data_IF_903587041169
#
_entry.id   IF_903587041169
#
_cell.length_a   1.000
_cell.length_b   1.000
_cell.length_c   1.000
_cell.angle_alpha   90.00
_cell.angle_beta   90.00
_cell.angle_gamma   90.00
#
_symmetry.space_group_name_H-M   'P 1'
#
loop_
_entity.id
_entity.type
_entity.pdbx_description
1 polymer ?
#
# COMPACT_ATOMS: atom_id res chain seq x y z
N UNK A 1 -37.89 -11.75 -81.75
CA UNK A 1 -36.94 -12.25 -81.68
C UNK A 1 -35.99 -11.59 -80.55
N UNK A 2 -35.79 -12.67 -79.97
CA UNK A 2 -35.15 -12.49 -78.24
C UNK A 2 -34.26 -13.18 -78.19
N UNK A 3 -33.17 -12.12 -77.85
CA UNK A 3 -31.76 -12.31 -77.50
C UNK A 3 -31.76 -12.49 -76.12
N UNK A 4 -31.44 -13.57 -75.67
CA UNK A 4 -31.41 -14.27 -74.75
C UNK A 4 -29.86 -13.29 -73.99
N UNK A 5 -29.32 -12.96 -73.07
CA UNK A 5 -28.16 -12.15 -72.33
C UNK A 5 -27.04 -13.53 -71.67
N UNK A 6 -26.34 -13.69 -72.35
CA UNK A 6 -25.35 -14.37 -71.37
C UNK A 6 -24.66 -14.41 -70.13
N UNK A 7 -24.54 -15.49 -69.20
CA UNK A 7 -24.60 -15.13 -68.01
C UNK A 7 -22.85 -15.19 -67.58
N UNK A 8 -22.65 -14.21 -66.74
CA UNK A 8 -21.06 -13.73 -66.21
C UNK A 8 -20.49 -14.83 -65.45
N UNK A 9 -19.33 -15.29 -65.69
CA UNK A 9 -18.37 -16.39 -64.89
C UNK A 9 -17.02 -15.60 -64.57
N UNK A 10 -17.61 -16.11 -63.04
CA UNK A 10 -16.07 -15.62 -61.98
C UNK A 10 -14.76 -16.43 -62.41
N UNK A 11 -13.73 -15.43 -62.24
CA UNK A 11 -12.43 -16.16 -62.35
C UNK A 11 -12.21 -17.00 -61.39
N UNK A 12 -11.37 -18.38 -61.46
CA UNK A 12 -11.10 -19.23 -60.88
C UNK A 12 -10.22 -18.86 -60.15
N UNK A 13 -9.83 -18.75 -58.73
CA UNK A 13 -8.56 -18.67 -57.91
C UNK A 13 -8.13 -19.61 -57.45
N UNK A 14 -6.51 -20.06 -58.48
CA UNK A 14 -5.95 -21.30 -57.72
C UNK A 14 -5.73 -21.53 -56.40
N UNK A 15 -6.10 -22.80 -56.33
CA UNK A 15 -5.62 -23.29 -54.30
C UNK A 15 -4.23 -23.86 -54.23
N UNK A 16 -3.67 -23.25 -53.43
CA UNK A 16 -2.57 -23.22 -52.77
C UNK A 16 -2.97 -25.13 -52.58
N UNK A 17 -1.56 -25.98 -52.54
CA UNK A 17 -1.57 -27.21 -52.35
C UNK A 17 -0.79 -27.26 -50.77
N UNK A 18 -1.73 -27.90 -49.62
CA UNK A 18 -0.63 -28.15 -48.66
C UNK A 18 0.55 -29.34 -48.93
N UNK A 19 1.13 -29.62 -48.37
CA UNK A 19 1.93 -30.90 -48.64
C UNK A 19 1.47 -32.16 -48.02
N UNK A 20 1.44 -33.50 -48.71
CA UNK A 20 1.29 -34.76 -48.32
C UNK A 20 1.83 -35.00 -46.92
N UNK A 21 1.02 -35.64 -45.76
CA UNK A 21 1.55 -36.51 -44.78
C UNK A 21 0.36 -36.26 -43.76
N UNK A 22 -0.82 -36.54 -43.37
CA UNK A 22 -0.49 -37.73 -42.35
C UNK A 22 -2.44 -37.96 -42.53
N UNK A 23 -2.83 -39.55 -42.50
CA UNK A 23 -4.22 -39.84 -42.62
C UNK A 23 -4.58 -40.08 -41.25
N UNK A 24 -6.45 -39.90 -41.38
CA UNK A 24 -7.19 -40.39 -40.45
C UNK A 24 -8.40 -39.58 -40.07
N UNK A 25 -9.79 -39.98 -40.37
CA UNK A 25 -10.89 -39.63 -39.53
C UNK A 25 -12.15 -38.90 -40.01
N UNK A 26 -13.38 -39.42 -40.22
CA UNK A 26 -14.28 -39.49 -40.91
C UNK A 26 -15.29 -38.21 -39.86
N UNK A 27 -15.82 -37.17 -40.51
CA UNK A 27 -17.50 -36.70 -40.81
C UNK A 27 -17.72 -36.14 -39.53
N UNK A 28 -19.28 -35.11 -40.17
CA UNK A 28 -20.05 -34.40 -39.22
C UNK A 28 -19.81 -33.02 -38.88
N UNK A 29 -19.73 -32.29 -39.73
CA UNK A 29 -21.00 -31.19 -39.60
C UNK A 29 -20.54 -29.85 -39.02
N UNK A 30 -21.65 -28.80 -40.05
CA UNK A 30 -22.19 -27.41 -39.16
C UNK A 30 -21.02 -25.86 -38.92
N UNK A 31 -20.92 -25.28 -39.65
CA UNK A 31 -20.91 -24.45 -39.65
C UNK A 31 -21.47 -23.35 -38.47
N UNK A 32 -21.01 -22.61 -37.99
CA UNK A 32 -21.49 -21.45 -37.18
C UNK A 32 -21.10 -20.33 -37.92
N UNK A 33 -22.33 -19.23 -37.76
CA UNK A 33 -22.11 -18.29 -38.38
C UNK A 33 -21.02 -17.52 -37.40
N UNK A 34 -20.49 -16.48 -37.54
CA UNK A 34 -19.65 -15.00 -36.88
C UNK A 34 -20.61 -14.71 -36.49
N UNK A 35 -20.72 -14.66 -35.03
CA UNK A 35 -21.45 -13.45 -34.22
C UNK A 35 -20.29 -12.40 -33.39
N UNK A 36 -20.59 -11.47 -34.68
CA UNK A 36 -20.23 -10.17 -33.91
C UNK A 36 -20.37 -9.84 -32.53
N UNK A 37 -19.34 -9.64 -31.48
CA UNK A 37 -19.46 -9.97 -30.33
C UNK A 37 -18.59 -9.17 -29.95
N UNK A 38 -18.17 -8.25 -30.18
CA UNK A 38 -16.42 -7.89 -29.48
C UNK A 38 -16.65 -6.91 -28.94
N UNK A 39 -16.21 -6.99 -27.55
CA UNK A 39 -15.51 -5.64 -26.94
C UNK A 39 -15.99 -4.79 -26.08
N UNK A 40 -16.52 -5.35 -24.73
CA UNK A 40 -16.58 -5.07 -23.30
C UNK A 40 -16.48 -5.25 -21.75
N UNK A 41 -16.21 -7.01 -22.21
CA UNK A 41 -15.33 -7.19 -20.81
C UNK A 41 -14.22 -6.59 -20.39
N UNK A 42 -13.17 -6.23 -21.06
CA UNK A 42 -11.97 -5.97 -20.65
C UNK A 42 -11.63 -4.27 -20.15
N UNK A 43 -12.46 -3.88 -20.19
CA UNK A 43 -13.22 -1.94 -19.92
C UNK A 43 -12.61 -1.89 -18.58
N UNK A 44 -14.76 -2.70 -18.44
CA UNK A 44 -14.96 -2.57 -16.77
C UNK A 44 -13.70 -3.00 -15.68
N UNK A 45 -12.75 -4.50 -16.11
CA UNK A 45 -11.97 -4.86 -15.09
C UNK A 45 -11.04 -4.00 -15.11
N UNK A 46 -10.63 -3.25 -15.94
CA UNK A 46 -9.47 -2.40 -15.89
C UNK A 46 -10.11 -0.94 -15.10
N UNK A 47 -10.74 -0.72 -15.06
CA UNK A 47 -11.79 0.16 -14.66
C UNK A 47 -11.83 0.13 -13.31
N UNK A 48 -11.88 -0.83 -12.43
CA UNK A 48 -12.03 -1.34 -11.03
C UNK A 48 -10.85 -1.38 -10.48
N UNK A 49 -9.55 -1.89 -10.76
CA UNK A 49 -8.44 -2.34 -10.30
C UNK A 49 -8.08 -0.53 -9.66
N UNK A 50 -7.88 0.59 -10.45
CA UNK A 50 -7.86 1.83 -10.26
C UNK A 50 -8.50 2.30 -8.81
N UNK A 51 -9.48 2.13 -9.25
CA UNK A 51 -10.37 2.16 -7.76
C UNK A 51 -10.18 1.84 -6.76
N UNK A 52 -9.90 0.65 -6.81
CA UNK A 52 -9.19 -0.12 -5.49
C UNK A 52 -8.10 0.31 -4.74
N UNK A 53 -7.36 0.89 -5.57
CA UNK A 53 -5.69 0.89 -5.17
C UNK A 53 -6.11 2.40 -4.72
N UNK A 54 -7.03 3.00 -5.53
CA UNK A 54 -7.22 3.98 -4.38
C UNK A 54 -8.10 4.29 -3.03
N UNK A 55 -8.98 3.14 -3.27
CA UNK A 55 -9.69 3.57 -1.87
C UNK A 55 -8.56 2.36 -0.54
N UNK A 56 -7.31 1.73 -1.20
CA UNK A 56 -6.91 0.96 -0.04
C UNK A 56 -5.76 2.20 0.10
N UNK A 57 -5.60 3.03 -0.37
CA UNK A 57 -4.48 4.16 -0.16
C UNK A 57 -5.24 5.11 0.40
N UNK A 58 -6.09 5.10 0.57
CA UNK A 58 -7.31 5.73 1.61
C UNK A 58 -7.31 5.29 2.73
N UNK A 59 -8.06 4.23 2.90
CA UNK A 59 -8.00 3.50 4.04
C UNK A 59 -6.51 3.14 4.97
N UNK A 60 -5.47 3.46 3.79
CA UNK A 60 -4.14 2.62 4.63
C UNK A 60 -3.76 4.06 5.24
N UNK A 61 -3.90 5.47 4.96
CA UNK A 61 -4.18 6.90 5.43
C UNK A 61 -4.98 6.66 6.81
N UNK A 62 -6.27 6.56 6.55
CA UNK A 62 -6.84 6.31 7.93
C UNK A 62 -6.64 5.97 8.53
N UNK A 63 -6.64 4.46 8.59
CA UNK A 63 -5.95 3.81 9.78
C UNK A 63 -4.60 4.44 10.29
N UNK A 64 -3.41 5.16 9.56
CA UNK A 64 -2.66 5.87 10.20
C UNK A 64 -3.22 6.71 11.10
N UNK A 65 -3.97 7.48 10.35
CA UNK A 65 -4.04 9.02 10.96
C UNK A 65 -4.72 8.09 12.42
N UNK A 66 -5.89 7.13 12.28
CA UNK A 66 -6.21 6.62 13.96
C UNK A 66 -5.52 6.45 14.84
N UNK A 67 -4.72 5.63 14.59
CA UNK A 67 -3.16 5.04 14.97
C UNK A 67 -2.43 5.67 15.70
N UNK A 68 -2.69 6.78 14.61
CA UNK A 68 -0.83 8.14 15.35
C UNK A 68 -1.63 8.85 16.24
N UNK A 69 -3.30 9.29 16.31
CA UNK A 69 -3.95 10.08 17.16
C UNK A 69 -3.62 9.63 18.88
N UNK A 70 -4.08 8.21 18.52
CA UNK A 70 -3.73 7.29 19.92
C UNK A 70 -2.30 7.71 20.61
N UNK A 71 -1.25 7.75 19.34
CA UNK A 71 0.26 8.06 19.74
C UNK A 71 0.62 9.35 20.56
N UNK A 72 -0.19 10.43 19.87
CA UNK A 72 -0.61 11.78 19.67
C UNK A 72 -0.83 11.79 21.79
N UNK A 73 -1.36 11.27 22.32
CA UNK A 73 -2.08 11.23 23.47
C UNK A 73 -0.96 10.27 24.64
N UNK A 74 -0.48 9.15 24.21
CA UNK A 74 -0.02 8.57 25.00
C UNK A 74 1.81 8.20 24.76
N UNK A 75 2.30 8.83 24.00
CA UNK A 75 3.37 8.97 23.44
C UNK A 75 4.68 10.01 24.59
N UNK A 76 3.67 10.89 25.01
CA UNK A 76 4.63 11.51 26.48
C UNK A 76 5.34 10.67 27.26
N UNK A 77 3.98 9.85 27.81
CA UNK A 77 4.11 9.02 28.82
C UNK A 77 4.84 7.59 28.65
N UNK A 78 4.99 7.32 27.36
CA UNK A 78 5.83 6.68 26.56
C UNK A 78 7.17 6.90 27.22
N UNK A 79 7.21 7.77 26.45
CA UNK A 79 8.60 8.58 26.30
C UNK A 79 9.68 8.58 27.98
N UNK A 80 8.89 8.58 28.88
CA UNK A 80 9.41 8.78 30.06
C UNK A 80 9.66 7.35 30.76
N UNK A 81 8.69 6.84 30.54
CA UNK A 81 8.90 4.87 30.53
C UNK A 81 10.66 4.73 30.43
N UNK A 82 10.60 5.31 28.57
CA UNK A 82 11.71 4.83 27.90
C UNK A 82 12.89 5.45 28.43
N UNK A 83 12.51 6.99 29.02
CA UNK A 83 13.78 7.72 29.68
C UNK A 83 13.91 7.14 31.38
N UNK A 84 13.54 6.62 31.94
CA UNK A 84 13.27 5.69 32.63
C UNK A 84 14.59 4.71 32.57
N UNK A 85 14.13 3.98 31.56
CA UNK A 85 15.11 2.59 30.93
C UNK A 85 16.65 3.23 30.79
N UNK A 86 16.66 4.00 30.04
CA UNK A 86 18.08 4.63 29.81
C UNK A 86 19.12 5.45 30.60
N UNK A 87 17.95 5.76 31.66
CA UNK A 87 18.43 6.53 32.65
C UNK A 87 18.88 8.25 32.11
N UNK A 88 18.60 8.22 30.96
CA UNK A 88 18.31 9.57 30.26
C UNK A 88 17.01 10.38 30.45
N UNK A 89 16.97 11.58 30.40
CA UNK A 89 15.76 12.49 30.24
C UNK A 89 15.70 13.36 28.12
N UNK A 90 16.64 12.76 27.98
CA UNK A 90 17.12 13.49 26.34
C UNK A 90 16.05 12.43 25.46
N UNK A 91 15.38 11.66 26.36
CA UNK A 91 14.21 10.73 24.72
C UNK A 91 13.06 11.35 25.63
N UNK A 92 13.02 12.19 26.48
CA UNK A 92 11.37 12.60 26.53
C UNK A 92 10.59 13.31 25.94
N UNK A 93 9.51 13.09 25.45
CA UNK A 93 8.97 13.88 24.53
C UNK A 93 7.59 15.19 24.96
N UNK A 94 7.70 15.96 25.04
CA UNK A 94 6.32 16.81 25.27
C UNK A 94 5.06 16.69 24.58
N UNK A 95 3.76 17.05 24.54
CA UNK A 95 2.76 16.77 23.59
C UNK A 95 2.70 17.47 22.30
N UNK A 96 3.46 18.57 23.17
CA UNK A 96 3.61 19.92 21.47
C UNK A 96 4.58 18.92 20.86
N UNK A 97 6.08 18.79 20.81
CA UNK A 97 6.77 18.04 20.62
C UNK A 97 6.39 16.80 19.63
N UNK A 98 5.29 15.76 20.05
CA UNK A 98 4.40 15.10 19.65
C UNK A 98 3.84 15.02 18.51
N UNK A 99 2.59 16.18 18.42
CA UNK A 99 1.48 16.77 17.95
C UNK A 99 2.47 17.29 16.33
N UNK A 100 3.76 18.21 16.80
CA UNK A 100 4.28 18.29 15.59
C UNK A 100 5.05 17.40 14.87
N UNK A 101 6.07 16.12 15.44
CA UNK A 101 6.44 15.40 14.90
C UNK A 101 5.51 13.92 13.87
N UNK A 102 4.42 14.21 14.46
CA UNK A 102 2.93 13.09 14.03
C UNK A 102 2.81 14.14 13.15
N UNK A 103 2.29 15.02 13.19
CA UNK A 103 1.88 15.95 11.57
C UNK A 103 3.06 15.81 10.51
N UNK A 104 4.04 15.94 10.98
CA UNK A 104 5.80 15.95 10.00
C UNK A 104 5.51 14.27 8.97
N UNK A 105 5.08 13.55 9.76
CA UNK A 105 5.51 12.31 9.34
C UNK A 105 3.79 11.72 8.93
N UNK A 106 2.60 12.70 9.12
CA UNK A 106 1.20 13.19 8.41
C UNK A 106 1.63 13.35 6.46
N UNK A 107 1.92 13.98 6.59
CA UNK A 107 2.90 15.21 5.60
C UNK A 107 3.45 13.55 4.77
N UNK A 108 4.42 12.83 5.33
CA UNK A 108 5.21 11.99 4.41
C UNK A 108 4.13 10.82 4.04
N UNK A 109 3.24 10.06 4.61
CA UNK A 109 2.46 8.50 4.95
C UNK A 109 1.53 9.41 3.93
N UNK A 110 1.01 10.69 4.20
CA UNK A 110 0.08 11.44 3.20
C UNK A 110 0.37 11.24 1.74
N UNK A 111 2.07 12.23 1.68
CA UNK A 111 2.49 12.21 -0.05
C UNK A 111 2.59 10.47 -0.39
N UNK A 112 2.93 9.63 0.73
CA UNK A 112 3.13 8.48 0.16
C UNK A 112 1.77 7.89 -0.76
N UNK A 113 0.62 8.31 0.15
CA UNK A 113 -0.75 7.45 0.21
C UNK A 113 -0.99 7.95 -1.54
N UNK A 114 -1.08 10.12 -1.72
CA UNK A 114 -1.51 10.36 -2.46
C UNK A 114 -0.53 10.23 -4.11
N UNK A 115 0.55 9.42 -3.94
CA UNK A 115 1.65 8.89 -4.99
C UNK A 115 1.16 7.35 -5.22
N UNK A 116 0.98 6.84 -4.39
CA UNK A 116 -0.02 5.24 -4.29
C UNK A 116 -1.22 5.21 -5.08
N UNK A 117 -2.30 6.51 -4.94
CA UNK A 117 -3.51 6.52 -5.76
C UNK A 117 -3.04 7.02 -6.92
N UNK A 118 -2.49 7.88 -7.05
CA UNK A 118 -1.91 8.30 -8.47
C UNK A 118 -0.91 6.98 -9.58
N UNK A 119 0.10 6.01 -8.58
CA UNK A 119 0.30 5.09 -9.55
C UNK A 119 0.17 4.12 -9.86
N UNK A 120 -1.24 3.70 -9.27
CA UNK A 120 -2.01 2.39 -9.34
C UNK A 120 -1.03 1.58 -8.25
N UNK A 121 -0.20 2.13 -7.34
CA UNK A 121 0.25 1.07 -6.13
C UNK A 121 1.90 0.75 -6.87
N UNK A 122 2.45 1.19 -7.75
CA UNK A 122 3.64 0.89 -8.21
C UNK A 122 4.44 2.10 -8.00
N UNK A 123 4.02 3.43 -6.88
CA UNK A 123 5.52 3.94 -6.51
C UNK A 123 6.29 3.39 -5.47
N UNK A 124 7.57 3.50 -5.57
CA UNK A 124 8.16 2.89 -4.98
C UNK A 124 8.01 3.21 -3.14
N UNK A 125 7.66 4.83 -3.21
CA UNK A 125 7.77 5.12 -1.93
C UNK A 125 6.39 4.78 -1.10
N UNK A 126 5.33 4.73 -1.49
CA UNK A 126 3.87 4.11 -1.64
C UNK A 126 4.48 2.82 -0.98
N UNK A 127 5.05 1.80 -1.42
CA UNK A 127 5.50 0.44 -1.16
C UNK A 127 6.21 0.69 -0.40
N UNK A 128 7.29 1.25 -0.07
CA UNK A 128 8.18 1.08 0.82
C UNK A 128 7.31 1.85 2.34
N UNK A 129 6.41 2.70 2.48
CA UNK A 129 5.70 3.81 3.53
C UNK A 129 4.62 2.21 3.78
N UNK A 130 4.27 1.64 3.40
CA UNK A 130 2.91 0.21 3.18
C UNK A 130 3.60 -1.14 4.25
N UNK A 131 5.29 -0.98 3.74
CA UNK A 131 5.74 -2.43 4.29
C UNK A 131 6.62 -1.38 5.80
N UNK A 132 6.34 -0.56 5.72
CA UNK A 132 7.40 0.02 6.98
C UNK A 132 6.34 0.16 8.17
N UNK A 133 5.23 0.39 7.79
CA UNK A 133 4.02 0.92 8.39
C UNK A 133 3.40 -1.03 8.77
N UNK A 134 3.85 -1.71 8.40
CA UNK A 134 3.54 -3.12 8.92
C UNK A 134 4.58 -3.44 9.21
N UNK A 135 5.69 -3.10 9.70
CA UNK A 135 6.67 -3.36 10.59
C UNK A 135 6.50 -2.59 12.32
N UNK A 136 6.17 -1.52 11.54
CA UNK A 136 5.90 -0.38 12.71
C UNK A 136 5.12 -0.64 13.94
N UNK A 137 3.99 -1.41 13.15
CA UNK A 137 2.61 -2.30 13.91
C UNK A 137 3.45 -3.43 14.86
N UNK A 138 4.43 -4.24 14.47
CA UNK A 138 5.60 -5.02 15.08
C UNK A 138 6.44 -4.50 16.59
N UNK A 139 6.68 -3.60 16.16
CA UNK A 139 7.96 -2.66 17.20
C UNK A 139 7.04 -2.25 18.17
N UNK A 140 5.56 -1.58 18.41
CA UNK A 140 4.74 -1.54 19.13
C UNK A 140 4.32 -2.72 20.00
N UNK A 141 3.84 -3.94 19.35
CA UNK A 141 3.66 -4.65 20.17
C UNK A 141 5.02 -5.17 21.44
N UNK A 142 6.24 -5.51 20.52
CA UNK A 142 7.71 -5.77 20.95
C UNK A 142 7.75 -4.55 22.01
N UNK A 143 7.72 -3.27 21.89
CA UNK A 143 8.02 -2.62 23.08
C UNK A 143 6.80 -2.68 24.36
N UNK A 144 5.59 -3.01 24.10
CA UNK A 144 4.94 -2.88 25.01
C UNK A 144 4.72 -4.29 25.45
N UNK A 145 5.43 -5.58 25.10
CA UNK A 145 5.94 -6.88 26.07
C UNK A 145 7.39 -6.55 26.70
N UNK A 146 7.88 -5.96 25.77
CA UNK A 146 9.31 -5.51 26.57
C UNK A 146 9.50 -4.36 27.47
N UNK A 147 8.58 -4.04 27.33
CA UNK A 147 8.32 -2.51 28.88
C UNK A 147 6.98 -3.52 29.71
N UNK A 148 6.49 -4.28 29.67
CA UNK A 148 5.32 -4.91 30.97
C UNK A 148 4.52 -4.04 30.82
N UNK A 149 4.34 -2.85 29.85
CA UNK A 149 3.56 -1.78 30.25
C UNK A 149 2.84 -1.44 28.86
N UNK A 150 1.37 -0.71 29.37
CA UNK A 150 1.34 -0.23 28.23
C UNK A 150 1.73 1.20 27.32
N UNK A 151 2.02 0.66 26.25
CA UNK A 151 3.09 1.45 24.84
C UNK A 151 2.11 2.11 24.24
N UNK A 152 2.63 3.21 23.69
CA UNK A 152 1.62 4.50 22.74
C UNK A 152 1.54 3.02 21.33
N UNK A 153 0.35 3.12 21.11
CA UNK A 153 -0.16 1.80 19.73
C UNK A 153 -0.10 0.64 20.18
N UNK A 154 0.03 0.45 21.59
CA UNK A 154 -0.35 -0.97 21.64
C UNK A 154 -2.02 -1.23 21.64
N UNK A 155 -3.27 -0.87 21.57
CA UNK A 155 -4.68 -0.95 20.98
C UNK A 155 -4.76 -0.69 19.16
N UNK A 156 -4.40 0.39 19.09
CA UNK A 156 -4.72 0.89 17.66
C UNK A 156 -3.84 0.38 16.50
N UNK A 157 -2.15 -0.08 17.02
CA UNK A 157 -1.35 -0.47 16.08
C UNK A 157 -2.23 -2.18 15.45
N UNK A 158 -2.29 -2.92 16.30
CA UNK A 158 -3.39 -4.41 15.89
C UNK A 158 -4.58 -4.17 15.24
N UNK A 159 -5.33 -3.25 15.98
CA UNK A 159 -6.85 -3.43 16.06
C UNK A 159 -7.05 -2.34 14.43
N UNK A 160 -6.40 -1.25 14.12
CA UNK A 160 -6.70 -0.64 13.17
C UNK A 160 -5.43 -0.37 12.02
N UNK A 161 -4.40 -0.09 12.21
CA UNK A 161 -3.53 0.32 11.68
C UNK A 161 -2.93 -1.30 10.79
N UNK A 162 -2.70 -2.30 11.65
CA UNK A 162 -2.27 -3.87 10.73
C UNK A 162 -3.95 -4.06 9.76
N UNK A 163 -5.17 -3.97 10.45
CA UNK A 163 -6.33 -4.41 9.42
C UNK A 163 -5.94 -3.36 8.09
N UNK A 164 -5.83 -2.44 8.39
CA UNK A 164 -5.48 -1.09 7.05
C UNK A 164 -4.57 -1.44 5.89
N UNK A 165 -3.13 -1.69 6.70
CA UNK A 165 -1.73 -2.41 6.12
C UNK A 165 -2.38 -3.49 5.45
N UNK A 166 -2.62 -4.56 5.86
CA UNK A 166 -3.26 -6.05 5.54
C UNK A 166 -4.18 -5.39 4.12
N UNK A 167 -5.01 -5.03 4.42
CA UNK A 167 -5.80 -4.46 2.94
C UNK A 167 -4.99 -4.21 1.91
N UNK A 168 -4.51 -2.93 2.00
CA UNK A 168 -3.29 -2.05 0.95
C UNK A 168 -2.49 -3.14 0.55
N UNK A 169 -1.94 -4.07 0.98
CA UNK A 169 -0.81 -5.40 1.13
C UNK A 169 -1.55 -6.11 0.11
N UNK A 170 -2.87 -6.33 0.18
CA UNK A 170 -3.97 -7.72 -0.89
C UNK A 170 -4.07 -6.73 -1.99
N UNK A 171 -4.35 -5.34 -2.20
CA UNK A 171 -4.76 -5.07 -3.35
C UNK A 171 -3.00 -5.10 -3.96
N UNK A 172 -2.58 -4.62 -3.59
CA UNK A 172 -1.18 -4.82 -4.33
C UNK A 172 -0.96 -5.88 -4.43
N UNK A 173 -1.06 -7.02 -4.17
CA UNK A 173 -0.78 -8.27 -4.36
C UNK A 173 -1.99 -8.53 -5.48
N UNK A 174 -3.43 -8.28 -5.93
CA UNK A 174 -4.16 -8.15 -6.44
C UNK A 174 -3.76 -8.14 -7.48
N UNK A 175 -3.50 -6.84 -7.94
CA UNK A 175 -2.82 -6.12 -8.63
C UNK A 175 -1.29 -6.71 -9.61
N UNK A 176 -1.14 -8.21 -8.90
CA UNK A 176 0.01 -8.38 -9.96
C UNK A 176 1.74 -7.77 -9.01
N UNK A 177 1.12 -6.86 -8.61
CA UNK A 177 2.50 -6.12 -7.51
C UNK A 177 2.62 -6.34 -6.24
N UNK A 178 2.76 -7.31 -5.85
CA UNK A 178 2.95 -7.94 -3.86
C UNK A 178 4.03 -6.85 -3.59
N UNK A 179 4.56 -6.99 -2.65
CA UNK A 179 5.40 -6.32 -1.73
C UNK A 179 6.89 -7.27 -1.26
N UNK A 180 8.22 -6.63 -1.75
CA UNK A 180 9.29 -7.54 -1.64
C UNK A 180 9.72 -7.07 -0.52
N UNK A 181 10.80 -8.35 -0.13
CA UNK A 181 11.22 -8.03 1.39
C UNK A 181 12.24 -6.85 1.28
N UNK A 182 12.66 -6.58 0.06
CA UNK A 182 13.58 -4.94 0.19
C UNK A 182 12.67 -3.53 0.54
N UNK A 183 11.47 -3.65 0.46
CA UNK A 183 10.12 -2.63 0.28
C UNK A 183 10.15 -2.40 1.89
N UNK A 184 10.17 -3.55 2.89
CA UNK A 184 10.20 -3.62 4.73
C UNK A 184 10.75 -2.85 5.33
N UNK A 185 12.69 -3.52 4.34
CA UNK A 185 14.18 -2.86 5.11
C UNK A 185 13.65 -1.29 4.60
N UNK A 186 13.64 -0.76 2.83
CA UNK A 186 13.76 0.46 2.99
C UNK A 186 12.57 1.46 3.80
N UNK A 187 11.04 0.43 3.55
CA UNK A 187 10.06 1.26 4.30
C UNK A 187 10.65 1.30 6.13
N UNK A 188 11.22 0.29 6.75
CA UNK A 188 11.14 0.37 7.97
C UNK A 188 12.41 1.30 8.49
N UNK A 189 13.43 1.59 7.66
CA UNK A 189 14.62 2.65 7.48
C UNK A 189 14.35 3.78 7.46
N UNK A 190 13.37 4.64 6.31
CA UNK A 190 12.90 5.17 5.92
C UNK A 190 11.96 6.56 6.94
N UNK A 191 10.97 4.86 7.53
CA UNK A 191 10.15 5.57 8.29
C UNK A 191 10.93 6.23 10.21
N UNK A 192 12.12 5.56 10.23
CA UNK A 192 12.72 5.05 11.50
C UNK A 192 13.88 6.92 11.19
N UNK A 193 14.21 6.84 9.78
CA UNK A 193 14.97 8.28 9.60
C UNK A 193 14.07 9.18 9.83
N UNK A 194 12.85 9.28 8.89
CA UNK A 194 11.75 10.41 9.34
C UNK A 194 11.41 10.39 10.58
N UNK A 195 10.90 9.31 11.87
CA UNK A 195 10.35 9.57 13.28
C UNK A 195 11.79 10.78 13.65
N UNK A 196 12.92 10.25 13.82
CA UNK A 196 13.77 10.59 14.06
C UNK A 196 14.26 12.02 13.85
N UNK A 197 14.33 11.94 12.63
CA UNK A 197 14.26 13.60 12.03
C UNK A 197 13.17 14.56 12.32
N UNK A 198 11.80 14.32 12.13
CA UNK A 198 10.83 14.88 13.04
C UNK A 198 10.58 15.07 14.31
N UNK A 199 11.20 14.08 15.26
CA UNK A 199 11.74 14.19 16.76
C UNK A 199 12.63 15.35 16.78
N UNK A 200 13.80 15.49 15.77
CA UNK A 200 14.85 16.54 15.82
C UNK A 200 14.11 17.83 15.61
N UNK A 201 13.84 17.89 14.52
CA UNK A 201 12.68 19.63 14.01
C UNK A 201 11.72 19.60 14.97
N UNK A 202 11.22 19.03 15.52
CA UNK A 202 9.94 19.46 16.58
C UNK A 202 10.56 20.01 17.93
N UNK A 203 12.15 19.44 18.24
CA UNK A 203 13.20 20.11 19.82
C UNK A 203 13.79 21.37 19.18
N UNK A 204 13.76 21.26 17.74
CA UNK A 204 14.21 22.70 17.15
C UNK A 204 13.63 23.86 17.61
N UNK A 205 12.18 23.55 16.91
CA UNK A 205 11.27 24.45 16.78
C UNK A 205 10.27 24.77 18.23
N UNK A 206 10.05 23.90 19.21
CA UNK A 206 9.64 23.77 20.55
C UNK A 206 10.28 24.01 21.17
N UNK A 207 11.77 23.56 21.35
CA UNK A 207 12.52 23.57 22.31
C UNK A 207 12.65 22.64 23.36
N UNK A 208 13.86 22.52 24.53
CA UNK A 208 13.78 21.19 25.52
C UNK A 208 13.07 21.32 26.44
N UNK A 209 12.25 22.33 26.39
CA UNK A 209 11.00 23.06 27.53
C UNK A 209 9.95 21.57 27.67
N UNK A 210 10.43 20.81 28.34
CA UNK A 210 9.74 19.88 29.69
C UNK A 210 10.42 20.37 30.75
N UNK A 211 9.41 20.51 31.89
CA UNK A 211 10.52 20.41 33.60
C UNK A 211 10.74 18.84 33.79
N UNK A 212 12.18 19.18 34.11
CA UNK A 212 12.48 17.77 34.47
C UNK A 212 11.78 17.45 35.87
N UNK A 213 11.19 16.05 35.31
CA UNK A 213 10.58 15.51 36.25
C UNK A 213 11.79 15.02 36.80
N UNK A 214 12.12 15.11 38.56
CA UNK A 214 12.74 14.72 39.04
C UNK A 214 12.45 13.20 39.32
N UNK A 215 13.54 12.67 39.30
CA UNK A 215 13.45 10.64 40.00
C UNK A 215 13.42 10.75 40.64
N UNK A 216 12.25 10.29 41.29
CA UNK A 216 12.34 9.73 42.91
C UNK A 216 13.58 9.02 42.96
N UNK A 217 14.58 9.04 43.57
CA UNK A 217 15.74 7.74 44.01
C UNK A 217 15.02 6.98 45.22
N UNK A 218 14.33 5.75 44.54
CA UNK A 218 14.37 4.46 45.22
C UNK A 218 15.08 4.25 46.07
#
# INVERSE_FOLDING_TARGET
MVSTPQPYRPHRVPAVEPPAGLRTGTKFARHPKQSSGGGDGYDFVVSIEPARTRIAAVALFAAWLVHDVEEVFTFPATSRLLAARLGTDRVVVSPSQSVLAIALMGVLVGAACVRGARTQGRSRLYRAVLAGLEAHVVTHIATSISFKSYTAGLITAPLVMFPGARVARAELRRGGSPLLPSDTVHGGALLFAAAIFSHFISRLFLGAGYPRARIPRM
#
